data_IF_618704582978
#
_entry.id   IF_618704582978
#
_cell.length_a   1.000
_cell.length_b   1.000
_cell.length_c   1.000
_cell.angle_alpha   90.00
_cell.angle_beta   90.00
_cell.angle_gamma   90.00
#
_symmetry.space_group_name_H-M   'P 1'
#
loop_
_entity.id
_entity.type
_entity.pdbx_description
1 polymer ?
#
# COMPACT_ATOMS: atom_id res chain seq x y z
N UNK A 1 -36.41 27.38 -31.37
CA UNK A 1 -35.61 26.30 -32.57
C UNK A 1 -34.27 25.96 -31.80
N UNK A 2 -34.93 24.65 -30.32
CA UNK A 2 -33.96 23.88 -29.82
C UNK A 2 -33.45 23.36 -30.71
N UNK A 3 -32.04 22.99 -30.73
CA UNK A 3 -31.69 21.50 -31.33
C UNK A 3 -31.91 20.25 -29.42
N UNK A 4 -32.79 19.46 -30.04
CA UNK A 4 -32.42 18.20 -29.38
C UNK A 4 -31.15 17.30 -29.70
N UNK A 5 -30.50 17.16 -29.25
CA UNK A 5 -29.33 16.47 -29.89
C UNK A 5 -29.89 14.83 -29.46
N UNK A 6 -30.48 14.13 -30.21
CA UNK A 6 -30.90 12.63 -29.84
C UNK A 6 -29.91 11.66 -29.71
N UNK A 7 -29.13 11.21 -28.02
CA UNK A 7 -28.51 9.99 -27.87
C UNK A 7 -29.04 8.89 -28.19
N UNK A 8 -28.83 8.61 -29.45
CA UNK A 8 -29.14 6.95 -29.60
C UNK A 8 -28.20 5.93 -28.99
N UNK A 9 -27.94 6.05 -28.12
CA UNK A 9 -27.74 4.40 -27.59
C UNK A 9 -28.20 4.30 -25.85
N UNK A 10 -28.38 3.36 -25.16
CA UNK A 10 -28.83 3.03 -23.72
C UNK A 10 -30.72 3.69 -23.69
N UNK A 11 -31.41 2.48 -23.29
CA UNK A 11 -32.68 2.68 -22.84
C UNK A 11 -32.27 2.55 -21.71
N UNK A 12 -31.90 3.15 -20.76
CA UNK A 12 -31.78 3.40 -19.53
C UNK A 12 -31.65 4.85 -18.97
N UNK A 13 -33.58 5.02 -18.13
CA UNK A 13 -33.89 6.04 -17.47
C UNK A 13 -33.28 6.36 -16.57
N UNK A 14 -32.27 6.83 -16.53
CA UNK A 14 -31.34 6.98 -15.35
C UNK A 14 -31.98 7.91 -14.85
N UNK A 15 -32.62 7.71 -13.64
CA UNK A 15 -33.39 8.43 -12.00
C UNK A 15 -32.33 9.48 -11.66
N UNK A 16 -32.06 10.58 -11.75
CA UNK A 16 -30.72 11.80 -11.34
C UNK A 16 -31.09 11.91 -10.09
N UNK A 17 -31.68 11.37 -8.69
CA UNK A 17 -32.04 11.51 -7.84
C UNK A 17 -31.22 10.38 -6.77
N UNK A 18 -30.69 9.57 -7.42
CA UNK A 18 -29.86 8.55 -6.38
C UNK A 18 -28.71 8.22 -7.40
N UNK A 19 -27.88 9.60 -7.88
CA UNK A 19 -26.18 9.24 -8.27
C UNK A 19 -25.67 8.26 -7.25
N UNK A 20 -25.70 7.08 -6.78
CA UNK A 20 -24.39 6.77 -6.22
C UNK A 20 -23.86 5.88 -7.39
N UNK A 21 -22.78 6.79 -7.52
CA UNK A 21 -22.07 6.27 -8.64
C UNK A 21 -21.83 4.89 -8.38
N UNK A 22 -21.77 4.42 -9.81
CA UNK A 22 -21.72 2.99 -10.30
C UNK A 22 -20.41 2.69 -9.76
N UNK A 23 -20.62 1.44 -8.84
CA UNK A 23 -18.82 0.75 -8.21
C UNK A 23 -18.00 1.05 -9.87
N UNK A 24 -16.43 0.73 -9.63
CA UNK A 24 -15.96 0.51 -10.60
C UNK A 24 -15.81 -0.58 -11.27
N UNK A 25 -16.43 -0.83 -12.72
CA UNK A 25 -16.29 -1.89 -13.18
C UNK A 25 -15.57 -3.02 -13.20
N UNK A 26 -14.39 -2.63 -13.11
CA UNK A 26 -13.32 -3.32 -12.66
C UNK A 26 -13.43 -4.48 -11.57
N UNK A 27 -13.44 -3.88 -10.78
CA UNK A 27 -14.14 -3.98 -9.27
C UNK A 27 -15.04 -5.29 -9.20
N UNK A 28 -16.11 -5.75 -9.87
CA UNK A 28 -17.24 -6.25 -10.34
C UNK A 28 -16.74 -7.41 -11.61
N UNK A 29 -15.75 -7.44 -12.46
CA UNK A 29 -15.50 -7.95 -13.46
C UNK A 29 -14.79 -9.65 -13.12
N UNK A 30 -15.12 -10.82 -13.41
CA UNK A 30 -14.57 -12.08 -13.12
C UNK A 30 -13.04 -11.84 -13.28
N UNK A 31 -12.42 -11.60 -14.55
CA UNK A 31 -11.08 -11.83 -14.48
C UNK A 31 -9.92 -10.51 -13.74
N UNK A 32 -10.74 -9.86 -12.79
CA UNK A 32 -9.69 -8.99 -12.01
C UNK A 32 -9.71 -9.64 -10.90
N UNK A 33 -11.11 -10.26 -10.42
CA UNK A 33 -11.12 -11.26 -9.40
C UNK A 33 -10.37 -13.03 -9.12
N UNK A 34 -9.86 -13.71 -10.74
CA UNK A 34 -9.46 -14.26 -10.74
C UNK A 34 -8.42 -14.50 -12.36
N UNK A 35 -7.18 -13.32 -11.93
CA UNK A 35 -6.70 -13.13 -13.29
C UNK A 35 -6.50 -14.36 -14.08
N UNK A 36 -6.21 -14.03 -15.34
CA UNK A 36 -5.80 -15.14 -16.25
C UNK A 36 -4.23 -15.18 -16.77
N UNK A 37 -3.39 -14.57 -16.04
CA UNK A 37 -1.89 -14.17 -15.68
C UNK A 37 -1.86 -16.08 -15.58
N UNK A 38 -0.39 -16.38 -16.03
CA UNK A 38 0.36 -17.65 -16.26
C UNK A 38 0.68 -17.95 -14.81
N UNK A 39 1.02 -17.30 -14.03
CA UNK A 39 1.51 -17.30 -12.99
C UNK A 39 0.68 -16.68 -11.55
N UNK A 40 -0.36 -16.07 -12.08
CA UNK A 40 -1.31 -15.98 -10.76
C UNK A 40 -2.17 -17.90 -10.26
N UNK A 41 -2.08 -17.61 -9.10
CA UNK A 41 -2.18 -18.71 -8.03
C UNK A 41 -3.66 -18.69 -7.28
N UNK A 42 -4.48 -19.67 -6.62
CA UNK A 42 -5.38 -19.73 -5.58
C UNK A 42 -4.46 -20.62 -4.63
N UNK A 43 -3.79 -19.69 -3.53
CA UNK A 43 -2.91 -20.44 -2.30
C UNK A 43 -3.43 -21.94 -1.77
N UNK A 44 -2.83 -23.02 -2.02
CA UNK A 44 -3.08 -23.27 -1.52
C UNK A 44 -2.60 -23.85 -0.27
N UNK A 45 -3.56 -23.41 0.71
CA UNK A 45 -2.97 -23.00 2.55
C UNK A 45 -2.25 -24.47 2.91
N UNK A 46 -2.80 -25.50 2.82
CA UNK A 46 -2.15 -27.17 3.28
C UNK A 46 -1.09 -27.01 2.67
N UNK A 47 -0.15 -26.59 1.60
CA UNK A 47 1.11 -26.99 0.68
C UNK A 47 1.75 -25.46 1.67
N UNK A 48 1.30 -24.45 1.72
CA UNK A 48 2.23 -23.49 2.52
C UNK A 48 2.39 -23.35 3.70
N UNK A 49 1.35 -23.85 4.58
CA UNK A 49 1.37 -24.17 6.28
C UNK A 49 2.71 -25.83 6.11
N UNK A 50 2.17 -26.54 5.23
CA UNK A 50 3.46 -27.57 5.45
C UNK A 50 4.63 -27.34 5.61
N UNK A 51 4.78 -26.60 4.78
CA UNK A 51 6.48 -25.65 4.38
C UNK A 51 7.08 -24.79 5.85
N UNK A 52 5.73 -24.97 7.21
CA UNK A 52 6.18 -23.99 8.40
C UNK A 52 6.65 -22.89 8.24
N UNK A 53 6.09 -21.94 7.23
CA UNK A 53 6.50 -20.21 7.35
C UNK A 53 6.52 -20.05 8.43
N UNK A 54 7.73 -18.90 8.40
CA UNK A 54 8.13 -18.22 9.66
C UNK A 54 9.00 -16.81 9.42
N UNK A 55 8.51 -15.97 9.80
CA UNK A 55 8.75 -14.47 9.74
C UNK A 55 10.27 -14.83 11.07
N UNK A 56 11.61 -14.15 10.14
CA UNK A 56 12.49 -14.14 11.13
C UNK A 56 12.49 -13.12 12.36
N UNK A 57 13.06 -13.62 13.32
CA UNK A 57 12.76 -12.69 14.61
C UNK A 57 13.74 -11.39 14.36
N UNK A 58 14.86 -11.41 13.45
CA UNK A 58 15.79 -10.24 14.16
C UNK A 58 15.60 -9.48 12.07
N UNK A 59 14.51 -8.28 12.64
CA UNK A 59 14.59 -6.98 11.71
C UNK A 59 15.35 -6.49 11.30
N UNK A 60 16.53 -7.32 10.21
CA UNK A 60 17.47 -6.95 9.35
C UNK A 60 16.97 -6.80 7.70
N UNK A 61 15.88 -5.90 7.32
CA UNK A 61 15.37 -5.89 5.77
C UNK A 61 16.92 -5.79 5.08
N UNK A 62 16.99 -6.23 3.94
CA UNK A 62 17.89 -6.51 2.94
C UNK A 62 17.93 -5.48 2.12
N UNK A 63 16.95 -4.55 1.93
CA UNK A 63 17.03 -3.22 1.15
C UNK A 63 17.79 -2.24 2.60
N UNK A 64 17.97 -2.36 3.02
CA UNK A 64 19.23 -1.78 4.08
C UNK A 64 20.89 -2.07 3.27
N UNK A 65 20.98 -3.11 3.09
CA UNK A 65 22.44 -3.53 2.55
C UNK A 65 22.30 -3.50 1.08
N UNK A 66 21.57 -3.64 0.21
CA UNK A 66 21.21 -3.77 -1.28
C UNK A 66 20.64 -2.55 -1.72
N UNK A 67 21.06 -2.11 -2.43
CA UNK A 67 20.41 -0.74 -3.55
C UNK A 67 20.45 -0.88 -4.33
N UNK A 68 20.84 -1.91 -5.10
CA UNK A 68 22.13 -2.53 -6.78
C UNK A 68 20.63 -1.70 -7.68
N UNK A 69 19.28 -2.14 -7.14
CA UNK A 69 18.29 -1.54 -8.56
C UNK A 69 17.75 -0.58 -8.54
N UNK A 70 18.18 0.42 -7.42
CA UNK A 70 18.36 1.51 -7.06
C UNK A 70 19.39 2.34 -8.16
N UNK A 71 20.00 1.77 -8.35
CA UNK A 71 21.73 2.61 -9.02
C UNK A 71 21.38 3.15 -10.15
N UNK A 72 20.17 3.09 -11.00
CA UNK A 72 20.12 3.22 -12.67
C UNK A 72 19.77 4.59 -12.80
N UNK A 73 18.74 5.64 -11.19
CA UNK A 73 18.30 6.60 -11.38
C UNK A 73 18.42 7.13 -10.24
N UNK A 74 19.09 8.80 -10.64
CA UNK A 74 19.42 9.71 -10.37
C UNK A 74 19.01 9.70 -8.29
N UNK A 75 19.38 9.59 -7.44
CA UNK A 75 18.80 9.66 -6.60
C UNK A 75 17.95 10.51 -5.85
N UNK A 76 18.04 11.54 -6.14
CA UNK A 76 17.27 13.23 -6.22
C UNK A 76 15.82 12.81 -6.92
N UNK A 77 15.65 11.62 -7.65
CA UNK A 77 14.40 11.13 -7.58
C UNK A 77 14.08 10.15 -6.59
N UNK A 78 15.12 8.99 -5.97
CA UNK A 78 14.70 8.22 -4.89
C UNK A 78 14.42 8.50 -3.38
N UNK A 79 14.42 9.59 -3.25
CA UNK A 79 14.46 10.27 -1.97
C UNK A 79 12.65 10.11 -1.44
N UNK A 80 12.54 9.94 -0.16
CA UNK A 80 11.24 10.14 0.23
C UNK A 80 10.97 11.48 0.80
N UNK A 81 11.79 12.45 1.08
CA UNK A 81 11.80 13.86 1.05
C UNK A 81 11.92 14.67 0.16
N UNK A 82 11.75 15.74 0.04
CA UNK A 82 11.51 17.12 -0.28
C UNK A 82 12.88 17.71 -0.19
N UNK A 83 13.76 17.06 0.74
CA UNK A 83 14.87 18.69 1.78
C UNK A 83 16.38 18.48 1.06
N UNK A 84 15.88 17.55 0.06
CA UNK A 84 17.45 17.32 -0.82
C UNK A 84 16.82 17.41 -2.30
N UNK A 85 15.85 17.82 -2.79
CA UNK A 85 15.61 18.36 -4.18
C UNK A 85 16.06 19.85 -4.34
N UNK A 86 16.77 20.16 -5.04
CA UNK A 86 17.22 21.59 -5.89
C UNK A 86 16.49 22.56 -6.60
N UNK A 87 15.31 21.56 -7.39
CA UNK A 87 14.77 21.73 -8.63
C UNK A 87 13.09 21.18 -8.44
N UNK A 88 12.75 21.45 -7.31
CA UNK A 88 11.88 20.77 -6.63
C UNK A 88 10.04 21.36 -7.14
N UNK A 89 10.73 22.39 -7.77
CA UNK A 89 9.19 22.90 -8.12
C UNK A 89 9.00 23.36 -9.33
N UNK A 90 9.61 23.51 -10.28
CA UNK A 90 9.27 22.88 -11.72
C UNK A 90 9.18 21.82 -12.69
N UNK A 91 9.77 21.12 -12.24
CA UNK A 91 9.83 19.79 -12.69
C UNK A 91 8.56 18.51 -11.82
N UNK A 92 8.46 19.06 -10.64
CA UNK A 92 7.06 18.46 -10.11
C UNK A 92 6.05 19.04 -10.53
N UNK A 93 5.77 20.11 -11.38
CA UNK A 93 4.54 20.70 -11.83
C UNK A 93 4.50 20.04 -13.56
N UNK A 94 5.57 19.32 -14.20
CA UNK A 94 5.72 19.08 -15.01
C UNK A 94 4.96 17.32 -14.78
N UNK A 95 5.53 16.66 -13.74
CA UNK A 95 5.01 15.37 -13.20
C UNK A 95 3.60 15.35 -12.62
N UNK A 96 3.18 16.25 -11.68
CA UNK A 96 2.24 16.49 -11.25
C UNK A 96 1.09 16.64 -12.58
N UNK A 97 0.90 16.72 -13.64
CA UNK A 97 0.57 16.88 -15.04
C UNK A 97 0.55 15.15 -14.92
N UNK A 98 0.93 14.00 -14.71
CA UNK A 98 1.08 12.54 -14.70
C UNK A 98 0.02 11.86 -14.28
N UNK A 99 -0.22 12.80 -12.85
CA UNK A 99 -0.82 11.97 -11.54
C UNK A 99 -2.51 12.46 -11.62
N UNK A 100 -2.61 13.22 -12.63
CA UNK A 100 -4.38 13.51 -13.06
C UNK A 100 -4.98 14.20 -11.73
N UNK A 101 -6.41 14.11 -11.31
CA UNK A 101 -7.21 14.77 -9.98
C UNK A 101 -6.65 14.33 -8.46
N UNK A 102 -4.83 14.26 -9.01
CA UNK A 102 -4.69 13.84 -7.42
C UNK A 102 -4.44 14.71 -6.18
N UNK A 103 -5.23 14.16 -4.67
CA UNK A 103 -5.36 15.46 -3.98
C UNK A 103 -4.18 15.20 -3.29
N UNK A 104 -3.63 16.33 -2.99
CA UNK A 104 -2.21 16.57 -1.98
C UNK A 104 -2.61 17.51 -0.39
N UNK A 105 -2.36 16.26 0.73
CA UNK A 105 -2.53 16.59 1.63
C UNK A 105 -1.19 16.86 2.80
N UNK A 106 -1.26 17.49 4.04
CA UNK A 106 0.18 16.95 4.89
C UNK A 106 0.27 15.57 6.18
N UNK A 107 0.33 15.08 6.42
CA UNK A 107 0.85 14.39 7.36
C UNK A 107 1.15 15.37 8.82
N UNK A 108 1.45 15.89 8.92
CA UNK A 108 1.59 17.22 10.13
C UNK A 108 -0.17 17.67 10.37
N UNK A 109 -0.94 17.35 8.90
CA UNK A 109 -2.45 17.80 9.00
C UNK A 109 -3.21 16.97 9.43
N UNK A 110 -2.97 15.52 10.86
CA UNK A 110 -3.50 14.34 10.13
C UNK A 110 -4.67 13.57 10.58
N UNK A 111 -5.46 14.68 11.06
CA UNK A 111 -7.11 14.90 10.92
C UNK A 111 -7.35 15.08 9.87
N UNK A 112 -7.05 15.56 8.50
CA UNK A 112 -7.46 15.95 7.45
C UNK A 112 -6.92 14.86 6.64
N UNK A 113 -5.84 14.64 6.43
CA UNK A 113 -5.46 13.47 5.67
C UNK A 113 -5.72 11.80 5.89
N UNK A 114 -5.86 11.92 7.32
CA UNK A 114 -6.15 10.46 8.06
C UNK A 114 -8.08 10.35 7.60
N UNK A 115 -8.98 11.40 7.72
CA UNK A 115 -10.42 11.43 7.55
C UNK A 115 -10.25 11.22 6.00
N UNK A 116 -9.43 11.36 5.34
CA UNK A 116 -9.03 11.64 4.07
C UNK A 116 -9.50 10.16 2.90
N UNK A 117 -8.07 9.48 3.24
CA UNK A 117 -7.62 8.05 3.12
C UNK A 117 -8.74 7.06 3.84
N UNK A 118 -9.04 7.21 5.40
CA UNK A 118 -9.78 6.26 6.11
C UNK A 118 -11.20 6.92 6.00
N UNK A 119 -12.36 6.14 5.06
CA UNK A 119 -13.51 6.32 4.96
C UNK A 119 -14.43 4.97 5.47
N UNK A 120 -15.28 4.85 6.00
CA UNK A 120 -16.22 3.63 6.20
C UNK A 120 -16.19 3.13 5.26
N UNK A 121 -16.22 1.83 5.30
CA UNK A 121 -16.52 0.81 4.50
C UNK A 121 -18.10 0.16 4.82
N UNK A 122 -18.85 0.08 3.74
CA UNK A 122 -20.58 -0.64 4.26
C UNK A 122 -20.43 -2.11 3.91
N UNK A 123 -19.68 -2.45 3.71
CA UNK A 123 -19.30 -4.34 4.18
C UNK A 123 -17.99 -4.60 4.82
N UNK A 124 -18.06 -3.43 6.58
CA UNK A 124 -16.65 -3.32 7.33
C UNK A 124 -16.88 -5.03 7.86
N UNK A 125 -17.80 -5.05 8.22
CA UNK A 125 -18.38 -6.68 8.28
C UNK A 125 -17.70 -8.04 7.77
N UNK A 126 -17.06 -7.44 6.73
CA UNK A 126 -16.66 -9.13 5.84
C UNK A 126 -15.06 -8.84 5.30
N UNK A 127 -14.25 -7.44 6.04
CA UNK A 127 -13.04 -7.13 6.09
C UNK A 127 -12.18 -7.84 7.36
N UNK A 128 -11.67 -8.44 7.19
CA UNK A 128 -10.57 -9.23 7.91
C UNK A 128 -9.94 -8.10 9.22
N UNK A 129 -10.30 -8.63 10.50
CA UNK A 129 -9.55 -7.77 11.59
C UNK A 129 -8.54 -6.59 11.37
N UNK A 130 -7.35 -7.54 10.85
CA UNK A 130 -6.12 -6.99 10.86
C UNK A 130 -5.96 -5.57 10.03
N UNK A 131 -6.96 -5.71 8.88
CA UNK A 131 -7.20 -4.89 8.14
C UNK A 131 -8.84 -3.77 8.06
N UNK A 132 -9.49 -3.73 8.87
CA UNK A 132 -10.67 -3.39 8.65
C UNK A 132 -10.46 -2.24 9.74
N UNK A 133 -11.01 -1.09 9.19
CA UNK A 133 -11.25 0.03 9.78
C UNK A 133 -9.57 1.18 10.02
N UNK A 134 -8.81 0.26 9.04
CA UNK A 134 -7.48 0.96 9.62
C UNK A 134 -6.69 1.65 8.62
N UNK A 135 -5.88 2.62 9.41
CA UNK A 135 -4.67 3.54 8.20
C UNK A 135 -4.03 3.17 8.82
N UNK A 136 -2.87 2.55 7.77
CA UNK A 136 -1.35 2.35 8.08
C UNK A 136 -0.40 3.10 7.81
N UNK A 137 0.60 2.98 8.23
CA UNK A 137 2.12 4.28 8.04
C UNK A 137 2.98 2.43 7.61
N UNK A 138 3.98 3.07 6.94
CA UNK A 138 4.77 1.85 5.92
C UNK A 138 5.63 2.15 7.13
N UNK A 139 6.13 2.05 7.95
CA UNK A 139 7.25 2.02 8.73
C UNK A 139 8.01 0.81 8.23
N UNK A 140 9.93 1.71 8.00
CA UNK A 140 10.72 1.13 7.47
C UNK A 140 10.68 0.64 6.12
N UNK A 141 10.00 0.87 5.55
CA UNK A 141 9.25 1.14 3.93
C UNK A 141 10.57 1.79 2.49
N UNK A 142 11.26 1.81 2.10
CA UNK A 142 12.27 2.13 1.06
C UNK A 142 11.48 2.95 0.19
N UNK A 143 10.51 2.43 -0.54
CA UNK A 143 9.51 2.53 -1.51
C UNK A 143 8.83 3.86 -1.16
N UNK A 144 8.24 4.55 -2.20
CA UNK A 144 7.13 6.28 -1.77
C UNK A 144 6.16 5.73 -1.30
N UNK A 145 5.64 4.77 -0.94
CA UNK A 145 4.24 4.45 -0.34
C UNK A 145 4.28 4.80 1.09
N UNK A 146 3.58 5.53 1.38
CA UNK A 146 3.89 5.98 3.31
C UNK A 146 2.58 5.76 4.06
N UNK A 147 1.06 6.18 3.35
CA UNK A 147 0.08 5.79 3.88
C UNK A 147 -0.66 4.57 3.22
N UNK A 148 -1.28 3.92 3.61
CA UNK A 148 -2.05 2.84 3.42
C UNK A 148 -3.67 2.58 3.87
N UNK A 149 -4.41 2.35 3.16
CA UNK A 149 -5.77 1.96 3.76
C UNK A 149 -6.66 0.46 2.55
N UNK A 150 -6.32 -0.70 3.26
CA UNK A 150 -7.40 -1.30 2.68
C UNK A 150 -8.98 -1.38 2.79
N UNK A 151 -8.87 -0.76 3.52
CA UNK A 151 -10.56 -0.67 3.88
C UNK A 151 -11.32 -0.27 2.69
N UNK A 152 -11.43 0.43 2.00
CA UNK A 152 -12.17 0.34 1.11
C UNK A 152 -12.34 -0.28 -0.19
N UNK A 153 -11.83 -1.30 -0.34
CA UNK A 153 -11.31 -1.95 -1.37
C UNK A 153 -12.67 -2.88 -1.39
N UNK A 154 -12.84 -3.79 -2.29
CA UNK A 154 -14.48 -4.79 -2.30
C UNK A 154 -13.61 -5.55 -2.08
N UNK A 155 -14.81 -6.41 -0.70
CA UNK A 155 -14.37 -7.35 -0.16
C UNK A 155 -15.55 -8.56 -0.07
N UNK A 156 -15.33 -9.82 0.45
CA UNK A 156 -16.03 -11.13 0.65
C UNK A 156 -15.80 -11.76 1.16
N UNK A 157 -16.57 -12.52 2.01
CA UNK A 157 -16.30 -13.36 2.87
C UNK A 157 -15.32 -14.33 2.49
N UNK A 158 -14.26 -15.12 3.06
CA UNK A 158 -13.30 -16.10 3.08
C UNK A 158 -14.25 -17.10 3.03
N UNK A 159 -13.71 -17.51 2.25
CA UNK A 159 -14.42 -19.52 2.13
C UNK A 159 -12.85 -20.22 2.06
N UNK A 160 -13.23 -21.85 3.00
CA UNK A 160 -12.94 -22.76 3.19
C UNK A 160 -12.07 -23.33 2.00
N UNK A 161 -12.20 -22.73 0.68
CA UNK A 161 -11.29 -22.87 -0.13
C UNK A 161 -9.91 -22.28 -0.58
N UNK A 162 -9.65 -20.82 0.32
CA UNK A 162 -8.97 -20.13 0.35
C UNK A 162 -8.69 -18.95 -0.73
N UNK A 163 -9.94 -18.58 -1.04
CA UNK A 163 -10.32 -17.74 -2.64
C UNK A 163 -9.75 -16.12 -2.01
N UNK A 164 -9.54 -15.61 -3.87
CA UNK A 164 -9.45 -14.12 -3.28
C UNK A 164 -11.09 -13.26 -2.34
N UNK A 165 -10.31 -12.68 -1.50
CA UNK A 165 -11.38 -12.35 -0.71
C UNK A 165 -11.76 -10.61 -0.50
N UNK A 166 -10.54 -10.14 -1.55
CA UNK A 166 -10.42 -9.04 -1.51
C UNK A 166 -9.99 -8.16 -3.20
N UNK A 167 -10.59 -7.33 -3.47
CA UNK A 167 -9.89 -6.36 -5.10
C UNK A 167 -9.82 -4.68 -4.68
N UNK A 168 -8.43 -4.67 -4.57
CA UNK A 168 -8.23 -3.14 -4.87
C UNK A 168 -7.54 -2.50 -5.91
N UNK A 169 -7.74 -1.24 -6.62
CA UNK A 169 -6.51 -0.59 -7.13
C UNK A 169 -5.64 0.21 -6.58
N UNK A 170 -4.62 -0.34 -6.52
CA UNK A 170 -3.09 0.71 -5.75
C UNK A 170 -3.42 1.77 -5.95
N UNK A 171 -3.99 3.02 -6.62
CA UNK A 171 -3.69 3.83 -6.93
C UNK A 171 -4.65 4.58 -5.64
N UNK A 172 -5.43 3.97 -4.87
CA UNK A 172 -6.66 4.52 -4.12
C UNK A 172 -6.19 4.15 -2.69
N UNK A 173 -6.47 5.17 -1.79
CA UNK A 173 -6.40 5.40 -0.22
C UNK A 173 -5.03 4.63 -0.46
N UNK A 174 -4.22 4.76 -0.95
CA UNK A 174 -2.41 4.58 -0.82
C UNK A 174 -2.04 5.77 -1.02
N UNK A 175 -1.09 6.40 -0.10
CA UNK A 175 -0.19 8.30 0.00
C UNK A 175 1.13 7.60 -0.83
N UNK A 176 1.54 8.36 -1.77
CA UNK A 176 2.73 8.66 -2.08
C UNK A 176 3.37 9.95 -2.02
N UNK A 177 5.01 9.93 -1.35
CA UNK A 177 5.47 11.33 -1.33
C UNK A 177 5.36 12.22 -2.50
N UNK A 178 4.71 13.32 -2.36
CA UNK A 178 5.73 14.29 -3.38
C UNK A 178 6.29 14.72 -4.28
N UNK A 179 7.27 13.59 -4.30
CA UNK A 179 8.69 13.66 -5.10
C UNK A 179 8.58 13.17 -6.57
N UNK A 180 8.75 14.04 -7.68
CA UNK A 180 8.76 12.69 -9.29
C UNK A 180 8.77 11.99 -8.86
N UNK A 181 9.14 11.17 -8.30
CA UNK A 181 8.82 9.25 -8.14
C UNK A 181 7.93 8.97 -7.30
N UNK A 182 7.13 9.61 -6.07
CA UNK A 182 6.01 9.58 -5.76
C UNK A 182 5.12 9.71 -6.73
N UNK A 183 5.13 10.60 -7.49
CA UNK A 183 4.21 10.92 -8.68
C UNK A 183 4.36 10.13 -9.90
N UNK A 184 5.19 9.54 -9.99
CA UNK A 184 5.59 8.44 -11.17
C UNK A 184 4.82 7.08 -10.68
N UNK A 185 5.29 6.86 -9.26
CA UNK A 185 5.00 5.70 -8.49
C UNK A 185 3.43 5.76 -8.75
N UNK A 186 2.61 6.97 -7.83
CA UNK A 186 1.11 7.21 -8.26
C UNK A 186 0.67 6.94 -10.03
N UNK A 187 1.36 7.41 -10.72
CA UNK A 187 0.70 7.25 -12.26
C UNK A 187 0.93 5.88 -12.49
N UNK A 188 2.14 5.05 -12.25
CA UNK A 188 2.03 3.01 -12.53
C UNK A 188 1.27 2.62 -11.76
N UNK A 189 0.54 3.20 -10.40
CA UNK A 189 -0.42 2.34 -9.55
C UNK A 189 -1.66 2.17 -9.92
N UNK A 190 -2.02 3.23 -11.36
CA UNK A 190 -2.87 3.55 -11.85
C UNK A 190 -3.58 2.05 -12.44
N UNK A 191 -3.01 1.46 -13.04
CA UNK A 191 -3.02 0.57 -14.02
C UNK A 191 -2.86 -1.18 -12.96
N UNK A 192 -2.36 -0.84 -11.83
CA UNK A 192 -2.07 -1.67 -10.93
C UNK A 192 -3.42 -2.41 -10.44
N UNK A 193 -3.67 -3.56 -9.97
CA UNK A 193 -4.67 -3.74 -9.24
C UNK A 193 -4.14 -4.56 -8.16
N UNK A 194 -4.73 -4.85 -6.96
CA UNK A 194 -4.02 -6.18 -6.22
C UNK A 194 -5.31 -6.96 -5.50
N UNK A 195 -5.07 -8.41 -5.96
CA UNK A 195 -5.94 -9.32 -4.76
C UNK A 195 -5.23 -9.75 -3.40
N UNK A 196 -6.33 -10.13 -2.54
CA UNK A 196 -5.91 -10.23 -1.16
C UNK A 196 -6.39 -12.00 -1.06
N UNK A 197 -5.54 -12.76 -0.63
CA UNK A 197 -6.55 -14.18 -0.29
C UNK A 197 -5.62 -13.98 1.43
N UNK A 198 -6.29 -14.79 2.29
CA UNK A 198 -5.98 -14.77 3.70
C UNK A 198 -6.06 -16.21 3.96
N UNK A 199 -4.65 -16.64 4.74
CA UNK A 199 -4.95 -18.70 5.37
C UNK A 199 -6.37 -18.31 6.40
N UNK A 200 -6.69 -19.78 6.69
CA UNK A 200 -7.60 -20.42 7.41
C UNK A 200 -7.73 -19.95 8.84
N UNK A 201 -6.55 -19.80 9.30
CA UNK A 201 -5.94 -19.51 10.61
C UNK A 201 -5.68 -17.87 11.15
N UNK A 202 -6.05 -16.93 9.53
CA UNK A 202 -5.88 -15.49 9.58
C UNK A 202 -4.65 -14.72 9.88
N UNK A 203 -3.49 -15.75 10.19
CA UNK A 203 -2.35 -15.36 10.34
C UNK A 203 -1.12 -14.70 8.87
N UNK A 204 -1.62 -15.21 7.81
CA UNK A 204 -1.60 -15.10 6.54
C UNK A 204 -2.22 -14.24 5.46
N UNK A 205 -1.30 -13.10 5.23
CA UNK A 205 -2.24 -12.65 4.03
C UNK A 205 -1.94 -12.72 2.51
N UNK A 206 -2.06 -13.42 1.84
CA UNK A 206 -1.08 -12.87 0.08
C UNK A 206 -1.68 -11.82 -0.70
N UNK A 207 -1.26 -10.74 -1.01
CA UNK A 207 -1.56 -9.63 -1.68
C UNK A 207 -1.16 -10.26 -3.33
N UNK A 208 -1.60 -10.21 -4.38
CA UNK A 208 -1.32 -10.21 -5.64
C UNK A 208 -1.54 -9.82 -6.16
N UNK A 209 -0.25 -9.12 -7.04
CA UNK A 209 -0.14 -7.45 -7.58
C UNK A 209 0.06 -7.88 -9.29
N UNK A 210 -0.78 -7.42 -10.23
CA UNK A 210 -1.33 -7.32 -11.29
C UNK A 210 -1.35 -6.24 -12.20
N UNK A 211 -0.87 -6.14 -13.53
CA UNK A 211 -0.85 -4.97 -14.45
C UNK A 211 -2.37 -4.98 -15.16
N UNK A 212 -2.56 -6.35 -15.94
CA UNK A 212 -3.11 -6.17 -16.75
C UNK A 212 -4.23 -7.81 -16.38
N UNK A 213 -5.16 -7.69 -15.23
CA UNK A 213 -5.59 -9.33 -15.17
C UNK A 213 -6.06 -10.32 -16.56
N UNK A 214 -6.39 -9.19 -17.66
CA UNK A 214 -7.00 -10.30 -19.03
C UNK A 214 -5.69 -10.97 -19.92
N UNK A 215 -4.46 -10.47 -19.65
CA UNK A 215 -3.46 -10.99 -20.42
C UNK A 215 -2.84 -11.83 -19.72
N UNK A 216 -2.79 -13.55 -19.98
CA UNK A 216 -1.86 -14.12 -19.57
C UNK A 216 -0.15 -13.87 -19.65
N UNK A 217 0.34 -13.28 -19.83
CA UNK A 217 2.01 -13.00 -20.66
C UNK A 217 2.05 -12.16 -18.94
N UNK A 218 0.76 -11.45 -18.75
CA UNK A 218 0.77 -10.25 -17.82
C UNK A 218 2.30 -11.09 -16.41
N UNK A 219 2.66 -10.41 -15.58
CA UNK A 219 3.58 -10.81 -14.06
C UNK A 219 2.70 -10.61 -13.11
N UNK A 220 1.83 -11.79 -12.47
CA UNK A 220 1.66 -11.42 -11.11
C UNK A 220 2.90 -11.60 -10.04
N UNK A 221 3.20 -10.37 -8.93
CA UNK A 221 3.95 -10.44 -7.95
C UNK A 221 3.24 -10.40 -6.88
N UNK A 222 3.73 -11.69 -5.75
CA UNK A 222 3.32 -11.67 -4.39
C UNK A 222 3.70 -10.98 -3.59
N UNK A 223 3.16 -10.41 -2.57
CA UNK A 223 3.84 -10.04 -1.02
C UNK A 223 2.93 -10.52 0.03
N UNK A 224 3.41 -10.89 1.02
CA UNK A 224 2.96 -11.74 2.28
C UNK A 224 2.61 -10.09 3.15
N UNK A 225 1.64 -9.96 3.82
CA UNK A 225 1.64 -10.10 5.11
C UNK A 225 1.22 -10.66 6.51
N UNK A 226 2.08 -10.43 7.21
CA UNK A 226 1.68 -11.78 8.44
C UNK A 226 1.34 -11.20 9.36
N UNK A 227 0.39 -11.37 10.31
CA UNK A 227 -0.01 -10.54 11.78
C UNK A 227 0.74 -11.33 12.83
N UNK A 228 1.42 -10.49 12.95
CA UNK A 228 2.29 -10.60 15.15
C UNK A 228 0.91 -11.44 15.92
N UNK A 229 2.10 -12.59 16.02
CA UNK A 229 1.23 -13.37 16.88
C UNK A 229 1.77 -13.16 18.86
N UNK A 230 1.17 -13.81 19.39
CA UNK A 230 1.22 -13.48 20.76
C UNK A 230 2.84 -13.72 21.27
N UNK A 231 3.61 -14.72 20.46
CA UNK A 231 4.63 -15.54 21.07
C UNK A 231 5.43 -14.54 20.17
N UNK A 232 5.83 -14.29 19.26
CA UNK A 232 6.54 -13.38 18.43
C UNK A 232 7.17 -12.20 19.24
N UNK A 233 8.30 -12.42 18.69
CA UNK A 233 9.29 -11.36 19.41
C UNK A 233 10.77 -10.61 18.60
N UNK A 234 10.35 -9.33 18.20
CA UNK A 234 11.35 -9.17 17.33
C UNK A 234 11.97 -7.93 18.11
N UNK A 235 13.09 -8.09 17.16
CA UNK A 235 14.81 -7.59 17.62
C UNK A 235 15.35 -6.68 16.58
N UNK A 236 16.11 -5.68 16.68
CA UNK A 236 17.08 -4.88 15.76
C UNK A 236 17.99 -5.89 15.63
N UNK A 237 19.31 -5.58 14.71
CA UNK A 237 20.16 -6.85 14.84
C UNK A 237 21.49 -6.82 15.65
N UNK A 238 21.23 -5.26 16.53
CA UNK A 238 21.99 -5.52 17.83
C UNK A 238 21.37 -5.95 19.17
N UNK A 239 20.12 -6.86 19.01
CA UNK A 239 19.20 -7.35 19.80
C UNK A 239 18.38 -7.13 20.70
N UNK A 240 18.53 -5.42 20.34
CA UNK A 240 17.26 -4.83 21.44
C UNK A 240 16.05 -5.18 20.84
N UNK A 241 15.32 -5.67 21.72
CA UNK A 241 13.81 -5.51 21.60
C UNK A 241 13.09 -4.07 20.52
N UNK A 242 11.98 -4.67 19.83
CA UNK A 242 11.18 -3.74 19.23
C UNK A 242 10.03 -3.84 19.92
N UNK A 243 10.19 -2.99 21.14
CA UNK A 243 8.74 -3.25 22.14
C UNK A 243 7.70 -2.78 21.36
N UNK A 244 7.74 -2.07 20.28
CA UNK A 244 6.74 -1.08 19.76
C UNK A 244 5.92 -1.78 18.86
N UNK A 245 6.78 -3.52 18.23
CA UNK A 245 5.47 -4.31 17.85
C UNK A 245 4.06 -5.32 18.34
N UNK A 246 3.58 -5.22 18.01
CA UNK A 246 3.02 -5.60 19.31
C UNK A 246 1.79 -6.96 18.47
N UNK A 247 1.40 -7.77 19.20
CA UNK A 247 0.31 -8.86 18.53
C UNK A 247 -0.71 -7.96 18.10
N UNK A 248 -1.38 -8.44 16.62
CA UNK A 248 -1.81 -7.75 15.68
C UNK A 248 -1.71 -6.79 14.90
N UNK A 249 -0.24 -6.50 15.46
CA UNK A 249 0.34 -5.63 14.30
C UNK A 249 0.69 -6.36 12.89
N UNK A 250 1.30 -5.70 12.00
CA UNK A 250 1.36 -6.20 10.25
C UNK A 250 2.80 -6.25 10.62
N UNK A 251 3.40 -7.59 9.56
CA UNK A 251 4.73 -7.49 8.67
C UNK A 251 4.48 -7.61 7.28
N UNK A 252 4.96 -6.84 6.54
CA UNK A 252 5.19 -7.05 5.19
C UNK A 252 6.17 -7.48 4.82
N UNK A 253 5.93 -8.69 3.57
CA UNK A 253 7.23 -9.06 3.26
C UNK A 253 7.39 -10.13 1.88
N UNK A 254 8.53 -10.11 1.06
CA UNK A 254 8.90 -10.50 -0.16
C UNK A 254 9.83 -11.49 -0.16
N UNK A 255 9.58 -12.48 -0.31
CA UNK A 255 10.71 -13.36 -0.81
C UNK A 255 11.00 -13.85 -2.46
N UNK A 256 12.37 -14.11 -2.75
CA UNK A 256 12.78 -14.08 -4.07
C UNK A 256 12.36 -13.07 -4.89
N UNK A 257 12.00 -13.37 -6.50
CA UNK A 257 11.90 -12.70 -7.41
C UNK A 257 10.15 -12.10 -7.27
N UNK A 258 9.35 -13.04 -6.00
CA UNK A 258 8.12 -12.66 -6.12
C UNK A 258 7.11 -13.00 -6.89
N UNK A 259 7.68 -13.84 -7.51
CA UNK A 259 7.04 -14.57 -8.83
C UNK A 259 5.94 -15.81 -7.97
N UNK A 260 6.63 -16.49 -7.18
CA UNK A 260 5.91 -18.19 -6.41
C UNK A 260 5.57 -17.59 -4.89
N UNK A 261 4.44 -18.12 -5.01
CA UNK A 261 3.39 -17.83 -3.78
C UNK A 261 3.67 -19.09 -2.53
N UNK A 262 4.48 -19.77 -3.20
CA UNK A 262 4.81 -20.65 -2.12
C UNK A 262 6.56 -20.65 -1.57
N UNK A 263 6.98 -19.44 -1.78
CA UNK A 263 8.58 -19.01 -1.92
C UNK A 263 8.30 -18.34 -0.20
N UNK A 264 9.14 -19.34 0.91
CA UNK A 264 9.13 -18.34 1.90
C UNK A 264 10.63 -18.72 2.70
N UNK A 265 11.44 -19.17 2.02
CA UNK A 265 12.71 -19.03 2.80
C UNK A 265 13.14 -18.05 2.87
N UNK A 266 14.06 -18.13 4.44
CA UNK A 266 14.10 -16.46 4.62
C UNK A 266 15.77 -16.22 4.10
N UNK A 267 16.46 -17.21 3.97
CA UNK A 267 17.56 -16.40 2.91
C UNK A 267 17.17 -15.53 1.83
N UNK A 268 16.00 -16.12 1.09
CA UNK A 268 15.32 -15.32 0.13
C UNK A 268 14.42 -14.09 0.32
N UNK A 269 14.30 -13.67 1.54
CA UNK A 269 14.72 -12.73 1.65
C UNK A 269 14.59 -11.06 0.77
N UNK A 270 13.87 -10.32 0.07
CA UNK A 270 13.96 -9.48 -0.55
C UNK A 270 13.73 -8.13 -0.35
N UNK A 271 12.33 -8.25 0.58
CA UNK A 271 11.59 -6.73 1.11
C UNK A 271 11.06 -7.06 2.48
N UNK A 272 11.35 -5.90 3.51
CA UNK A 272 10.12 -6.17 4.29
C UNK A 272 10.09 -5.19 5.72
N UNK A 273 9.17 -4.56 5.79
CA UNK A 273 8.80 -3.50 6.60
C UNK A 273 7.33 -3.72 7.42
N UNK A 274 6.99 -2.87 8.52
CA UNK A 274 6.06 -3.02 9.59
C UNK A 274 4.57 -1.89 8.99
N UNK A 275 3.86 -1.91 8.36
CA UNK A 275 2.41 -1.80 8.21
C UNK A 275 2.18 -1.44 10.03
N UNK A 276 2.38 0.22 10.83
CA UNK A 276 2.33 0.05 11.83
C UNK A 276 0.04 1.41 11.99
N UNK A 277 -0.78 0.74 12.31
CA UNK A 277 -1.83 1.43 12.00
C UNK A 277 -1.84 2.92 12.89
N UNK A 278 -2.21 4.03 12.45
CA UNK A 278 -1.96 5.46 12.80
C UNK A 278 -3.18 5.70 13.24
N UNK A 279 -4.15 5.18 12.73
CA UNK A 279 -5.61 5.61 13.07
C UNK A 279 -6.66 4.74 12.83
N UNK A 280 -7.92 4.35 13.25
CA UNK A 280 -8.86 3.66 12.96
C UNK A 280 -10.14 4.30 12.96
N UNK A 281 -11.06 3.65 12.32
CA UNK A 281 -12.86 4.18 12.43
C UNK A 281 -13.43 2.92 13.52
N UNK A 282 -13.59 3.89 14.69
CA UNK A 282 -14.48 3.52 15.45
C UNK A 282 -15.92 2.58 14.89
N UNK A 283 -17.20 2.16 16.08
CA UNK A 283 -18.29 1.72 15.76
C UNK A 283 -19.19 2.42 15.29
N UNK A 284 -18.78 4.38 15.59
CA UNK A 284 -19.75 4.92 15.07
C UNK A 284 -18.85 5.39 13.88
N UNK A 285 -18.08 5.05 13.17
CA UNK A 285 -17.46 5.64 11.73
C UNK A 285 -16.73 6.94 12.81
N UNK A 286 -16.39 6.97 13.42
CA UNK A 286 -15.32 8.31 13.70
C UNK A 286 -13.79 7.71 13.97
N UNK A 287 -13.41 9.05 13.68
CA UNK A 287 -11.79 8.52 13.54
C UNK A 287 -11.52 8.36 14.80
N UNK A 288 -10.29 7.62 15.32
CA UNK A 288 -9.58 7.66 16.35
C UNK A 288 -7.94 7.06 15.86
N UNK A 289 -7.27 8.19 16.75
CA UNK A 289 -5.30 8.40 16.17
C UNK A 289 -5.25 7.72 17.14
N UNK A 290 -4.14 6.71 16.80
CA UNK A 290 -3.09 5.88 17.38
C UNK A 290 -2.07 6.91 18.01
N UNK A 291 -1.87 7.72 18.77
CA UNK A 291 -1.04 8.71 19.26
C UNK A 291 0.31 8.40 19.10
N UNK A 292 0.85 6.88 19.29
CA UNK A 292 1.96 6.51 19.56
C UNK A 292 3.09 6.22 18.09
N UNK A 293 1.89 6.07 17.53
CA UNK A 293 2.39 5.78 15.84
C UNK A 293 2.21 7.01 15.15
N UNK A 294 1.35 7.95 15.44
CA UNK A 294 0.82 8.67 14.70
C UNK A 294 1.61 9.92 14.62
N UNK A 295 2.46 10.11 15.79
CA UNK A 295 3.27 11.25 16.92
C UNK A 295 4.94 11.20 16.24
N UNK A 296 5.27 9.75 15.95
CA UNK A 296 6.68 9.14 15.13
C UNK A 296 6.71 9.48 14.06
N UNK A 297 5.58 9.16 12.97
CA UNK A 297 5.12 9.19 11.67
C UNK A 297 5.06 11.07 11.82
N UNK A 298 4.47 11.33 12.55
CA UNK A 298 4.89 13.26 12.52
C UNK A 298 5.68 13.84 12.80
N UNK A 299 6.91 13.18 13.41
CA UNK A 299 8.00 13.21 13.96
C UNK A 299 9.42 13.04 12.85
N UNK A 300 8.93 11.89 12.38
CA UNK A 300 10.24 11.75 10.79
C UNK A 300 9.35 12.29 9.44
N UNK A 301 8.17 13.45 9.60
CA UNK A 301 7.52 13.62 8.88
C UNK A 301 8.11 15.48 8.59
N UNK A 302 8.35 15.67 9.94
CA UNK A 302 8.55 17.46 10.15
C UNK A 302 9.82 17.23 10.54
N UNK A 303 10.61 16.35 10.83
CA UNK A 303 11.95 16.31 11.04
C UNK A 303 12.93 17.15 10.31
N UNK A 304 13.66 17.93 10.98
CA UNK A 304 14.68 19.19 10.08
C UNK A 304 15.71 18.11 10.42
N UNK A 305 16.41 17.27 10.01
CA UNK A 305 17.68 16.60 10.03
C UNK A 305 18.38 17.71 10.24
N UNK A 306 19.46 17.80 11.53
CA UNK A 306 20.78 18.71 11.08
C UNK A 306 21.71 18.68 10.44
N UNK A 307 21.49 17.50 9.57
CA UNK A 307 22.30 16.86 8.46
C UNK A 307 21.90 17.12 7.53
N UNK A 308 20.75 17.38 7.03
CA UNK A 308 20.09 18.30 5.66
C UNK A 308 21.52 19.33 5.21
N UNK A 309 22.25 19.16 4.09
CA UNK A 309 23.14 20.04 3.62
C UNK A 309 22.47 20.83 3.53
N UNK A 310 22.33 22.21 3.92
CA UNK A 310 21.62 23.78 3.27
C UNK A 310 22.27 23.78 1.98
N UNK A 311 23.35 23.21 1.62
CA UNK A 311 23.45 23.48 -0.19
C UNK A 311 23.37 21.94 -0.50
N UNK A 312 21.62 21.60 -0.98
CA UNK A 312 21.39 21.31 -2.38
C UNK A 312 22.41 20.73 -3.10
N UNK A 313 21.76 19.71 -3.47
CA UNK A 313 22.47 19.15 -4.81
C UNK A 313 23.19 17.65 -4.52
N UNK A 314 22.76 16.20 -5.44
CA UNK A 314 23.64 14.73 -5.46
C UNK A 314 24.75 14.26 -4.15
N UNK A 315 24.91 14.97 -3.47
CA UNK A 315 26.25 14.71 -2.83
C UNK A 315 26.47 14.32 -1.72
N UNK A 316 25.37 14.43 -0.99
CA UNK A 316 24.99 13.48 0.40
C UNK A 316 24.66 12.33 -0.02
N UNK A 317 23.54 11.57 -0.63
CA UNK A 317 23.24 10.29 -1.25
C UNK A 317 24.60 9.42 -1.49
N UNK A 318 25.31 9.86 -2.48
CA UNK A 318 26.51 9.51 -3.05
C UNK A 318 27.07 9.61 -2.23
N UNK A 319 27.58 9.78 -0.84
CA UNK A 319 28.73 9.94 -0.14
C UNK A 319 27.87 9.14 1.17
N UNK A 320 26.77 8.70 1.41
CA UNK A 320 25.97 7.49 2.13
C UNK A 320 26.49 6.38 2.01
N UNK A 321 26.92 5.61 2.87
CA UNK A 321 27.18 3.73 2.88
C UNK A 321 25.02 3.28 2.69
N UNK A 322 25.03 2.25 2.07
CA UNK A 322 23.72 2.07 2.12
C UNK A 322 22.79 1.60 3.00
N UNK A 323 23.37 1.56 4.31
CA UNK A 323 22.93 1.71 5.34
C UNK A 323 22.44 2.97 6.29
N UNK A 324 23.31 3.69 6.18
CA UNK A 324 23.07 5.48 6.23
C UNK A 324 22.38 5.92 5.41
N UNK A 325 22.13 5.68 4.17
CA UNK A 325 20.95 6.04 3.50
C UNK A 325 19.77 5.59 3.16
N UNK A 326 19.55 3.96 4.09
CA UNK A 326 18.10 3.12 4.86
C UNK A 326 17.81 4.16 5.92
N UNK A 327 18.82 4.28 7.00
CA UNK A 327 18.70 5.16 8.28
C UNK A 327 17.88 6.81 7.43
N UNK A 328 18.77 7.13 6.43
CA UNK A 328 18.05 8.30 6.06
C UNK A 328 16.64 8.78 5.49
N UNK A 329 16.20 7.41 4.62
CA UNK A 329 15.00 7.71 3.86
C UNK A 329 13.53 6.91 5.13
N UNK A 330 14.51 5.94 5.60
CA UNK A 330 13.09 5.75 6.66
C UNK A 330 12.83 6.93 8.04
N UNK A 331 13.79 7.81 8.28
CA UNK A 331 13.80 9.22 9.40
C UNK A 331 13.22 9.81 8.68
N UNK A 332 13.51 10.34 7.67
CA UNK A 332 12.48 11.62 6.54
C UNK A 332 11.48 11.23 5.33
N UNK A 333 10.88 11.24 5.97
CA UNK A 333 9.68 11.39 5.42
C UNK A 333 9.06 12.76 4.64
N UNK A 334 8.42 13.02 3.33
CA UNK A 334 8.01 13.95 3.05
C UNK A 334 6.76 14.54 3.93
N UNK A 335 6.71 15.64 4.52
CA UNK A 335 4.96 15.71 5.25
C UNK A 335 3.93 16.31 3.85
N UNK A 336 4.52 15.88 2.85
CA UNK A 336 3.26 16.50 1.92
C UNK A 336 2.68 14.65 1.20
N UNK A 337 1.57 14.97 0.99
CA UNK A 337 1.92 13.23 0.31
C UNK A 337 1.00 13.68 -0.89
N UNK A 338 0.65 13.16 -2.00
CA UNK A 338 0.05 12.79 -2.97
C UNK A 338 -0.67 11.79 -2.56
N UNK A 339 -2.15 11.27 -3.10
CA UNK A 339 -3.11 9.93 -3.07
C UNK A 339 -4.72 10.72 -3.81
N UNK A 340 -4.91 9.30 -4.27
CA UNK A 340 -6.57 9.27 -4.51
C UNK A 340 -7.25 8.69 -3.83
N UNK A 341 -8.62 9.45 -3.59
CA UNK A 341 -9.67 8.45 -2.72
C UNK A 341 -10.43 7.13 -3.31
N UNK A 342 -10.35 5.94 -2.55
CA UNK A 342 -11.17 5.05 -3.15
C UNK A 342 -12.92 5.42 -3.46
N UNK A 343 -13.88 5.31 -4.65
CA UNK A 343 -15.15 4.93 -5.00
C UNK A 343 -15.33 4.34 -3.88
N UNK A 344 -16.99 4.19 -3.52
CA UNK A 344 -17.69 3.03 -2.91
C UNK A 344 -17.73 1.86 -3.45
N UNK A 345 -17.31 1.22 -2.20
CA UNK A 345 -17.00 -0.58 -3.66
C UNK A 345 -18.14 -0.89 -3.42
N UNK A 346 -18.33 -1.94 -4.48
CA UNK A 346 -19.55 -2.74 -4.61
C UNK A 346 -19.52 -3.75 -3.59
N UNK A 347 -20.69 -3.81 -2.96
CA UNK A 347 -21.09 -5.09 -1.66
C UNK A 347 -20.63 -6.45 -2.02
N UNK A 348 -20.67 -7.07 -1.41
CA UNK A 348 -20.43 -8.54 -1.17
C UNK A 348 -21.15 -9.35 -2.08
N UNK A 349 -22.73 -9.05 -2.05
CA UNK A 349 -23.67 -9.53 -2.96
C UNK A 349 -23.56 -9.35 -4.30
N UNK A 350 -23.55 -7.98 -4.47
CA UNK A 350 -23.03 -7.79 -5.93
C UNK A 350 -21.44 -8.45 -6.61
N UNK A 351 -20.52 -8.78 -5.55
CA UNK A 351 -18.94 -9.38 -6.11
C UNK A 351 -19.73 -10.56 -6.23
N UNK A 352 -20.20 -11.44 -5.83
CA UNK A 352 -20.72 -12.83 -5.51
C UNK A 352 -21.63 -13.33 -6.34
N UNK A 353 -22.42 -12.47 -7.28
CA UNK A 353 -23.42 -13.10 -8.36
C UNK A 353 -22.15 -13.00 -9.64
N UNK A 354 -21.42 -12.87 -9.56
CA UNK A 354 -20.17 -13.65 -10.75
C UNK A 354 -19.19 -14.22 -10.38
#
# INVERSE_FOLDING_TARGET
MEYNSVDINTNTLVDKTNSNSMPNPKLVDPDYWNPKASNFEIVDWDRWESSQPRIPSVFEPPQRYNYSDCKFWPMWWWNRSCLFQPIAFGLHGCCGGFSGKSSVERISNGDKLFKSMLRPNPNSDVVPEPFRNKLFWTENNIADETLVSFNRWAWRKNTDEGRTIALGAMQHDWSNNNTCFGYASAYFQKTRFASIQGSPDGKWFLAATISDPKDPETLVNYLWFYVVQEDDEFKTPDGKAMDYVKPGDLVRISYGDGRNPYENDNSKITYWYFPRAVAELDSNGELKINHEHADDLISKATNQSGKACETCCYSCAICMTPEERFEFQVNNISDRQVFEQSPTPPSADMIDRF
#
